data_IF_123453887155
#
_entry.id   IF_123453887155
#
_cell.length_a   1.000
_cell.length_b   1.000
_cell.length_c   1.000
_cell.angle_alpha   90.00
_cell.angle_beta   90.00
_cell.angle_gamma   90.00
#
_symmetry.space_group_name_H-M   'P 1'
#
loop_
_entity.id
_entity.type
_entity.pdbx_description
1 polymer ?
#
# COMPACT_ATOMS: atom_id res chain seq x y z
N UNK A 1 -4.44 2.71 14.32
CA UNK A 1 -4.54 1.89 12.82
C UNK A 1 -3.08 2.15 12.55
N UNK A 2 -2.13 1.26 12.15
CA UNK A 2 -0.83 1.35 11.30
C UNK A 2 -0.76 1.08 10.53
N UNK A 3 -0.03 1.75 9.74
CA UNK A 3 -0.47 1.95 7.89
C UNK A 3 1.45 1.93 7.89
N UNK A 4 1.96 1.17 6.82
CA UNK A 4 3.27 1.08 6.04
C UNK A 4 3.10 1.51 5.07
N UNK A 5 3.75 2.95 4.48
CA UNK A 5 3.80 3.39 2.65
C UNK A 5 5.42 3.16 2.55
N UNK A 6 4.96 2.49 1.01
CA UNK A 6 6.41 1.99 0.68
C UNK A 6 6.34 3.48 -0.69
N UNK A 7 6.79 4.41 -0.63
CA UNK A 7 6.74 5.49 -2.59
C UNK A 7 7.78 6.15 -1.77
N UNK A 8 8.34 6.57 -3.00
CA UNK A 8 9.49 6.96 -3.29
C UNK A 8 9.42 8.23 -3.74
N UNK A 9 8.51 8.84 -4.00
CA UNK A 9 7.85 10.15 -4.58
C UNK A 9 7.48 11.28 -2.98
N UNK A 10 8.76 11.93 -2.71
CA UNK A 10 8.40 12.55 -1.05
C UNK A 10 7.56 13.47 -1.58
N UNK A 11 6.89 14.33 -2.35
CA UNK A 11 5.47 15.11 -1.97
C UNK A 11 4.47 14.18 -1.81
N UNK A 12 4.46 13.17 -2.70
CA UNK A 12 3.14 12.51 -2.62
C UNK A 12 2.88 11.27 -0.89
N UNK A 13 4.06 11.33 -1.00
CA UNK A 13 4.33 10.47 0.85
C UNK A 13 3.93 11.16 1.86
N UNK A 14 4.72 12.54 1.63
CA UNK A 14 4.11 13.70 2.84
C UNK A 14 2.91 14.11 2.08
N UNK A 15 2.61 14.23 1.64
CA UNK A 15 0.49 14.03 1.09
C UNK A 15 -0.33 13.50 1.87
N UNK A 16 0.28 12.08 1.87
CA UNK A 16 -0.60 10.80 1.99
C UNK A 16 -0.51 10.45 3.65
N UNK A 17 1.07 10.80 4.22
CA UNK A 17 1.47 11.02 5.52
C UNK A 17 0.31 12.12 6.82
N UNK A 18 -0.04 13.33 5.84
CA UNK A 18 -0.44 14.56 6.17
C UNK A 18 -1.92 13.85 6.49
N UNK A 19 -2.58 13.53 5.06
CA UNK A 19 -4.14 12.93 5.34
C UNK A 19 -4.09 11.91 6.22
N UNK A 20 -3.18 10.93 6.43
CA UNK A 20 -4.00 10.07 7.55
C UNK A 20 -3.45 10.25 8.93
N UNK A 21 -2.40 10.90 9.03
CA UNK A 21 -1.96 10.98 10.26
C UNK A 21 -3.35 12.21 10.81
N UNK A 22 -4.12 12.99 10.11
CA UNK A 22 -5.17 13.80 10.24
C UNK A 22 -6.11 12.87 10.50
N UNK A 23 -6.44 11.86 10.02
CA UNK A 23 -7.37 11.10 10.32
C UNK A 23 -7.37 10.09 11.50
N UNK A 24 -6.35 10.45 11.99
CA UNK A 24 -5.93 9.60 13.51
C UNK A 24 -5.18 8.47 13.37
N UNK A 25 -4.20 7.57 12.00
CA UNK A 25 -3.78 6.95 11.82
C UNK A 25 -1.66 7.49 12.08
N UNK A 26 -1.24 6.39 12.07
CA UNK A 26 -0.49 6.04 12.56
C UNK A 26 0.38 5.60 11.70
N UNK A 27 1.38 6.34 10.92
CA UNK A 27 1.97 6.23 9.25
C UNK A 27 3.59 5.66 9.85
N UNK A 28 4.52 4.73 8.65
CA UNK A 28 5.48 4.46 9.13
C UNK A 28 5.79 4.37 7.34
N UNK A 29 6.58 5.02 6.67
CA UNK A 29 7.00 6.28 5.54
C UNK A 29 8.77 5.17 5.28
N UNK A 30 8.21 4.34 4.19
CA UNK A 30 9.67 3.91 3.40
C UNK A 30 10.30 4.60 1.84
N UNK A 31 10.75 4.98 1.40
CA UNK A 31 11.20 4.98 -0.14
C UNK A 31 12.02 3.52 -0.75
N UNK A 32 12.03 2.82 -0.02
CA UNK A 32 12.80 1.60 -0.79
C UNK A 32 11.76 0.38 -0.79
N UNK A 33 11.55 -0.28 -1.97
CA UNK A 33 11.34 -1.84 -1.67
C UNK A 33 11.65 -2.65 -1.23
N UNK A 34 13.21 -2.80 -1.03
CA UNK A 34 13.58 -3.94 -0.13
C UNK A 34 13.34 -3.90 1.45
N UNK A 35 13.39 -2.43 2.02
CA UNK A 35 13.42 -1.87 3.31
C UNK A 35 12.09 -1.93 3.54
N UNK A 36 10.87 -1.88 2.69
CA UNK A 36 9.64 -2.33 2.48
C UNK A 36 9.29 -3.68 3.01
N UNK A 37 9.83 -4.82 2.00
CA UNK A 37 9.33 -5.93 2.41
C UNK A 37 10.18 -6.05 3.72
N UNK A 38 11.04 -5.77 4.33
CA UNK A 38 11.90 -6.06 5.35
C UNK A 38 10.61 -6.08 6.59
N UNK A 39 10.29 -4.67 6.67
CA UNK A 39 9.63 -3.57 7.76
C UNK A 39 7.93 -4.52 7.63
N UNK A 40 7.62 -5.19 6.28
CA UNK A 40 6.24 -5.39 6.54
C UNK A 40 6.78 -6.92 7.32
N UNK A 41 7.63 -7.76 7.11
CA UNK A 41 7.91 -9.07 7.88
C UNK A 41 8.23 -8.65 9.03
N UNK A 42 8.82 -7.70 9.38
CA UNK A 42 9.17 -7.85 10.88
C UNK A 42 8.03 -7.37 11.72
N UNK A 43 6.94 -6.37 11.35
CA UNK A 43 6.10 -5.60 12.17
C UNK A 43 4.54 -6.07 11.71
N UNK A 44 3.82 -5.83 12.60
CA UNK A 44 2.61 -5.99 12.33
C UNK A 44 1.93 -4.87 12.12
N UNK A 45 1.62 -4.39 10.40
CA UNK A 45 0.51 -3.37 10.05
C UNK A 45 -1.01 -3.72 9.78
N UNK A 46 -1.23 -2.72 9.69
CA UNK A 46 -3.02 -3.14 9.50
C UNK A 46 -3.41 -3.11 8.25
N UNK A 47 -2.28 -2.03 7.55
CA UNK A 47 -2.59 -2.05 6.04
C UNK A 47 -0.90 -1.56 5.33
N UNK A 48 -0.51 -1.82 4.03
CA UNK A 48 0.37 -1.54 3.30
C UNK A 48 0.43 -0.73 2.48
N UNK A 49 0.60 0.13 2.02
CA UNK A 49 0.57 1.36 0.74
C UNK A 49 1.27 0.99 0.21
N UNK A 50 1.13 0.76 -1.26
CA UNK A 50 2.64 0.52 -2.24
C UNK A 50 2.46 0.85 -3.45
N UNK A 51 3.49 1.80 -4.13
CA UNK A 51 3.82 2.13 -5.10
C UNK A 51 4.01 1.41 -6.26
N UNK A 52 3.96 0.95 -7.05
CA UNK A 52 4.80 0.30 -8.40
C UNK A 52 6.16 0.83 -8.67
N UNK A 53 6.57 1.90 -8.47
CA UNK A 53 7.39 2.08 -9.41
C UNK A 53 8.70 2.59 -7.93
N UNK A 54 9.51 1.95 -7.52
CA UNK A 54 10.13 1.98 -6.83
C UNK A 54 11.77 1.93 -7.28
N UNK A 55 12.87 3.07 -6.70
CA UNK A 55 14.10 2.77 -7.49
C UNK A 55 14.62 1.25 -7.25
N UNK A 56 14.59 1.13 -6.03
CA UNK A 56 15.59 -0.48 -5.83
C UNK A 56 14.74 -2.09 -6.95
N UNK A 57 13.77 -1.94 -6.43
CA UNK A 57 12.98 -3.35 -6.78
C UNK A 57 11.52 -2.47 -7.67
N UNK A 58 10.80 -3.08 -8.18
CA UNK A 58 9.40 -3.11 -8.93
C UNK A 58 8.57 -3.13 -7.31
N UNK A 59 7.21 -2.36 -7.48
CA UNK A 59 5.84 -3.18 -6.25
C UNK A 59 5.25 -4.51 -6.58
N UNK A 60 5.64 -5.01 -8.06
CA UNK A 60 5.74 -6.09 -7.93
C UNK A 60 6.19 -7.38 -7.27
N UNK A 61 7.32 -6.87 -7.20
CA UNK A 61 8.58 -7.87 -6.59
C UNK A 61 8.44 -7.63 -4.84
N UNK A 62 8.17 -6.66 -4.69
CA UNK A 62 7.76 -5.91 -3.04
C UNK A 62 6.54 -7.29 -2.57
N UNK A 63 5.60 -7.36 -3.47
CA UNK A 63 4.44 -7.78 -3.53
C UNK A 63 4.42 -9.01 -3.71
N UNK A 64 4.94 -10.10 -4.34
CA UNK A 64 5.31 -11.18 -4.75
C UNK A 64 6.27 -11.76 -3.11
N UNK A 65 7.23 -10.82 -2.68
CA UNK A 65 8.33 -11.18 -1.86
C UNK A 65 7.19 -11.38 -0.46
N UNK A 66 6.34 -10.34 -0.08
CA UNK A 66 5.52 -10.62 0.88
C UNK A 66 4.57 -11.07 0.71
N UNK A 67 4.08 -11.83 -0.31
CA UNK A 67 3.31 -12.85 -0.43
C UNK A 67 3.74 -14.36 -0.20
N UNK A 68 5.11 -14.40 -0.70
CA UNK A 68 6.08 -15.82 -0.71
C UNK A 68 6.30 -15.80 1.12
N UNK A 69 6.78 -14.93 1.84
CA UNK A 69 7.20 -14.78 2.99
C UNK A 69 5.75 -14.67 4.10
N UNK A 70 4.67 -15.11 3.46
CA UNK A 70 3.18 -15.36 3.57
C UNK A 70 2.91 -14.43 4.99
N UNK A 71 3.34 -13.35 4.82
CA UNK A 71 2.59 -11.88 5.30
C UNK A 71 1.39 -11.51 4.47
N UNK A 72 -0.03 -11.82 5.18
CA UNK A 72 -0.93 -11.41 4.82
C UNK A 72 -1.63 -10.29 4.75
N UNK A 73 -0.89 -9.27 5.38
CA UNK A 73 -1.60 -7.78 5.55
C UNK A 73 -2.03 -7.44 4.18
N UNK A 74 -3.01 -6.35 4.62
CA UNK A 74 -3.76 -6.01 3.15
C UNK A 74 -2.66 -4.90 2.27
N UNK A 75 -2.72 -5.13 0.93
CA UNK A 75 -2.07 -4.50 0.26
C UNK A 75 -2.94 -3.19 -0.66
N UNK A 76 -2.71 -2.38 -1.02
CA UNK A 76 -3.51 -1.46 -1.43
C UNK A 76 -2.15 -0.61 -2.05
N UNK A 77 -2.20 -0.45 -3.55
CA UNK A 77 -1.69 -0.61 -4.74
C UNK A 77 -1.89 1.20 -5.22
N UNK A 78 -0.87 2.03 -5.39
CA UNK A 78 -1.24 2.81 -5.59
C UNK A 78 -0.01 3.59 -7.01
N UNK A 79 -0.75 3.77 -7.96
CA UNK A 79 0.08 3.72 -9.25
C UNK A 79 -0.78 4.66 -10.34
N UNK A 80 -0.07 5.58 -11.25
CA UNK A 80 0.08 6.70 -12.36
C UNK A 80 -0.62 5.89 -13.06
N UNK A 81 -0.73 4.57 -13.23
CA UNK A 81 -1.37 3.61 -14.69
C UNK A 81 -2.56 3.08 -14.43
N UNK A 82 -3.38 4.07 -15.59
CA UNK A 82 -5.27 3.54 -15.46
C UNK A 82 -4.79 2.19 -15.93
N UNK A 83 -4.24 1.59 -16.77
CA UNK A 83 -4.86 0.39 -17.61
C UNK A 83 -5.12 -0.21 -16.45
N UNK A 84 -6.42 -1.34 -17.05
CA UNK A 84 -7.01 -2.26 -16.67
C UNK A 84 -6.30 -3.45 -16.52
N UNK A 85 -5.66 -4.15 -17.64
CA UNK A 85 -4.34 -5.39 -17.20
C UNK A 85 -3.32 -4.84 -16.46
N UNK A 86 -3.06 -3.59 -15.72
CA UNK A 86 -2.01 -3.47 -14.70
C UNK A 86 -2.64 -3.99 -13.42
N UNK A 87 -3.85 -3.47 -13.17
CA UNK A 87 -4.59 -3.52 -12.58
C UNK A 87 -5.07 -5.08 -12.00
N UNK A 88 -5.61 -5.99 -12.97
CA UNK A 88 -5.83 -7.07 -12.74
C UNK A 88 -4.39 -7.89 -12.40
N UNK A 89 -3.40 -7.61 -13.04
CA UNK A 89 -2.24 -8.11 -12.58
C UNK A 89 -1.66 -7.81 -10.83
N UNK A 90 -1.94 -7.08 -10.73
CA UNK A 90 -1.60 -6.36 -9.56
C UNK A 90 -2.47 -7.16 -8.75
N UNK A 91 -3.86 -7.26 -8.93
CA UNK A 91 -5.11 -8.18 -7.62
C UNK A 91 -4.13 -9.50 -7.87
N UNK A 92 -4.08 -9.99 -9.11
CA UNK A 92 -3.86 -11.32 -9.72
C UNK A 92 -1.82 -12.10 -8.37
N UNK A 93 -1.46 -10.43 -8.17
CA UNK A 93 -0.14 -10.91 -7.42
C UNK A 93 -0.53 -10.74 -5.45
N UNK A 94 -2.21 -10.62 -5.28
CA UNK A 94 -2.08 -10.75 -4.22
C UNK A 94 -2.91 -9.44 -3.51
N UNK A 95 -2.81 -8.38 -4.03
CA UNK A 95 -2.86 -7.21 -3.39
C UNK A 95 -4.60 -6.82 -3.53
N UNK A 96 -5.24 -5.98 -2.20
CA UNK A 96 -6.55 -5.94 -1.83
C UNK A 96 -7.04 -5.41 -2.79
N UNK A 97 -6.55 -4.15 -3.38
CA UNK A 97 -7.24 -2.96 -4.31
C UNK A 97 -6.43 -1.77 -4.47
N UNK A 98 -6.88 -1.22 -6.05
CA UNK A 98 -5.87 -0.68 -6.37
C UNK A 98 -6.23 0.44 -6.79
N UNK A 99 -5.65 1.61 -6.47
CA UNK A 99 -5.79 3.08 -6.61
C UNK A 99 -4.84 3.87 -7.44
N UNK A 100 -5.40 4.89 -8.45
CA UNK A 100 -4.90 5.52 -9.92
C UNK A 100 -4.27 7.01 -9.02
N UNK A 101 -3.20 7.31 -9.26
CA UNK A 101 -2.90 8.47 -8.77
C UNK A 101 -3.30 9.12 -10.36
N UNK A 102 -3.56 11.00 -10.44
CA UNK A 102 -3.99 11.11 -8.59
C UNK A 102 -5.18 10.49 -7.81
N UNK A 103 -5.24 10.76 -7.03
CA UNK A 103 -6.22 10.45 -5.98
C UNK A 103 -7.02 11.53 -5.20
N UNK A 104 -8.28 11.02 -4.89
CA UNK A 104 -8.85 11.75 -3.93
C UNK A 104 -8.89 11.27 -2.80
N UNK A 105 -8.59 12.10 -2.15
CA UNK A 105 -8.18 12.23 -0.20
C UNK A 105 -9.51 11.05 0.47
N UNK A 106 -10.73 11.78 0.03
CA UNK A 106 -11.69 10.49 0.69
C UNK A 106 -11.74 9.12 0.28
N UNK A 107 -11.38 9.07 -0.87
CA UNK A 107 -11.94 7.98 -1.84
C UNK A 107 -10.00 6.93 -1.28
N UNK A 108 -8.81 7.94 -0.41
CA UNK A 108 -8.16 6.83 -0.24
C UNK A 108 -8.70 6.61 1.26
N UNK A 109 -9.28 7.08 2.20
CA UNK A 109 -9.34 7.04 3.38
C UNK A 109 -10.64 5.69 3.35
N UNK A 110 -11.78 6.53 2.30
CA UNK A 110 -12.30 4.81 2.17
C UNK A 110 -12.12 3.77 1.65
N UNK A 111 -11.40 3.38 1.05
CA UNK A 111 -10.66 2.39 0.56
C UNK A 111 -9.66 1.62 2.05
N UNK A 112 -9.00 2.02 2.11
CA UNK A 112 -7.95 1.80 3.65
C UNK A 112 -9.04 1.42 4.67
N UNK A 113 -10.32 1.82 4.44
CA UNK A 113 -11.02 1.65 5.78
C UNK A 113 -11.91 0.70 5.50
N UNK A 114 -12.48 0.33 3.80
CA UNK A 114 -12.77 -0.97 3.87
C UNK A 114 -12.53 -2.03 3.81
N UNK A 115 -10.56 -1.74 3.14
CA UNK A 115 -10.23 -3.28 3.34
C UNK A 115 -9.45 -3.90 4.55
N UNK A 116 -9.04 -3.03 5.25
CA UNK A 116 -8.84 -3.51 6.42
C UNK A 116 -10.18 -3.74 7.70
N UNK A 117 -11.17 -3.43 7.09
CA UNK A 117 -12.44 -3.61 7.90
C UNK A 117 -12.88 -5.31 7.13
N UNK A 118 -12.79 -5.59 5.60
CA UNK A 118 -12.87 -7.16 5.72
C UNK A 118 -11.56 -7.66 6.06
N UNK A 119 -10.19 -7.51 6.07
CA UNK A 119 -9.69 -8.17 6.11
C UNK A 119 -9.69 -8.62 8.02
N UNK A 120 -9.90 -7.75 8.88
CA UNK A 120 -10.40 -8.56 9.75
C UNK A 120 -11.43 -8.99 10.39
N UNK A 121 -12.03 -9.53 9.06
CA UNK A 121 -13.78 -10.59 9.26
C UNK A 121 -14.74 -10.18 9.64
N UNK A 122 -14.77 -8.35 9.21
CA UNK A 122 -16.12 -7.58 9.50
C UNK A 122 -16.68 -8.06 7.64
N UNK A 123 -18.24 -8.22 7.69
CA UNK A 123 -18.18 -7.68 6.39
C UNK A 123 -18.97 -6.22 6.28
#
# INVERSE_FOLDING_TARGET
MRVLLIEDDNAVARSIELMLKAAGFNIYATDLGEEGVDLGKVYEYDIIILDLSLPDISGYDVLKQLRMARVNTPVLILSGNPDIEAKVKTLGYGADDYLTKPFNKDELIARITAIVRRSKGHA
#
